data_IF_688674930257
#
_entry.id   IF_688674930257
#
_cell.length_a   1.000
_cell.length_b   1.000
_cell.length_c   1.000
_cell.angle_alpha   90.00
_cell.angle_beta   90.00
_cell.angle_gamma   90.00
#
_symmetry.space_group_name_H-M   'P 1'
#
loop_
_entity.id
_entity.type
_entity.pdbx_description
1 polymer ?
#
# COMPACT_ATOMS: atom_id res chain seq x y z
N UNK A 1 -11.21 -7.14 -7.10
CA UNK A 1 -10.03 -6.87 -6.21
C UNK A 1 -8.79 -7.78 -6.89
N UNK A 2 -8.88 -7.18 -8.14
CA UNK A 2 -7.24 -7.81 -8.77
C UNK A 2 -6.64 -7.04 -9.41
N UNK A 3 -6.96 -5.71 -9.83
CA UNK A 3 -6.20 -4.84 -10.09
C UNK A 3 -5.62 -3.59 -8.60
N UNK A 4 -4.37 -4.35 -7.98
CA UNK A 4 -4.12 -3.21 -6.51
C UNK A 4 -3.25 -2.38 -7.27
N UNK A 5 -2.24 -2.78 -8.38
CA UNK A 5 -1.06 -2.40 -9.16
C UNK A 5 -1.52 -0.51 -9.72
N UNK A 6 -2.17 -0.66 -10.40
CA UNK A 6 -2.76 0.57 -11.53
C UNK A 6 -2.96 1.81 -10.45
N UNK A 7 -4.33 0.60 -8.63
CA UNK A 7 -4.54 1.86 -8.45
C UNK A 7 -3.11 2.58 -6.98
N UNK A 8 -2.21 2.33 -6.82
CA UNK A 8 -1.41 2.65 -5.89
C UNK A 8 -0.60 3.85 -6.38
N UNK A 9 -0.64 3.70 -8.43
CA UNK A 9 0.12 4.91 -8.80
C UNK A 9 -0.84 6.15 -8.54
N UNK A 10 -1.92 5.59 -9.35
CA UNK A 10 -3.14 6.53 -9.54
C UNK A 10 -3.73 7.19 -7.88
N UNK A 11 -3.61 6.05 -7.10
CA UNK A 11 -4.06 7.46 -5.50
C UNK A 11 -2.73 7.82 -5.44
N UNK A 12 -1.21 7.28 -5.44
CA UNK A 12 -0.34 8.86 -5.67
C UNK A 12 -0.41 10.08 -6.75
N UNK A 13 -0.81 9.57 -7.84
CA UNK A 13 -0.90 10.77 -8.42
C UNK A 13 -2.23 11.64 -8.22
N UNK A 14 -3.23 11.22 -7.48
CA UNK A 14 -4.56 12.01 -7.06
C UNK A 14 -4.36 12.83 -5.84
N UNK A 15 -3.15 12.03 -5.13
CA UNK A 15 -2.61 12.62 -3.83
C UNK A 15 -1.54 13.39 -4.13
N UNK A 16 -0.59 13.80 -5.07
CA UNK A 16 0.01 14.37 -5.52
C UNK A 16 1.61 13.99 -4.85
N UNK A 17 1.81 12.69 -4.86
CA UNK A 17 2.84 12.11 -4.19
C UNK A 17 4.10 11.58 -4.85
N UNK A 18 4.53 12.56 -5.31
CA UNK A 18 5.23 12.66 -6.02
C UNK A 18 6.89 11.60 -5.89
N UNK A 19 6.97 11.55 -4.36
CA UNK A 19 8.09 10.65 -3.65
C UNK A 19 7.70 8.96 -4.09
N UNK A 20 6.27 9.11 -4.19
CA UNK A 20 5.90 6.83 -4.39
C UNK A 20 5.84 6.74 -5.63
N UNK A 21 5.49 7.81 -6.69
CA UNK A 21 5.34 8.01 -8.20
C UNK A 21 6.49 7.06 -8.65
N UNK A 22 7.78 7.95 -8.63
CA UNK A 22 8.78 7.03 -9.36
C UNK A 22 8.94 5.84 -8.91
N UNK A 23 8.50 5.17 -7.84
CA UNK A 23 8.44 4.01 -7.15
C UNK A 23 7.46 3.10 -7.86
N UNK A 24 5.99 3.67 -8.24
CA UNK A 24 5.35 2.73 -8.61
C UNK A 24 4.59 2.76 -9.74
N UNK A 25 5.99 3.03 -10.54
CA UNK A 25 6.24 3.18 -12.37
C UNK A 25 7.12 1.93 -12.91
N UNK A 26 8.12 2.26 -11.66
CA UNK A 26 8.85 1.18 -12.29
C UNK A 26 8.40 -0.34 -11.97
N UNK A 27 8.36 -1.35 -13.10
CA UNK A 27 8.45 -2.32 -13.35
C UNK A 27 9.09 -3.51 -12.27
N UNK A 28 10.06 -3.62 -11.55
CA UNK A 28 10.87 -4.06 -10.61
C UNK A 28 11.29 -3.13 -9.59
N UNK A 29 11.12 -3.18 -8.31
CA UNK A 29 11.16 -2.08 -7.48
C UNK A 29 11.84 -3.54 -6.40
N UNK A 30 13.23 -3.23 -5.88
CA UNK A 30 14.15 -3.92 -4.87
C UNK A 30 15.58 -3.48 -5.63
N UNK A 31 16.42 -2.96 -4.68
CA UNK A 31 18.09 -2.63 -4.55
C UNK A 31 18.55 -3.24 -3.37
N UNK A 32 19.03 -4.25 -3.22
CA UNK A 32 20.01 -4.57 -2.25
C UNK A 32 19.75 -4.92 -1.06
N UNK A 33 19.38 -6.18 -0.87
CA UNK A 33 19.39 -6.57 0.30
C UNK A 33 17.70 -7.20 0.76
N UNK A 34 16.78 -6.56 -0.03
CA UNK A 34 15.63 -7.24 -0.27
C UNK A 34 15.01 -7.81 -1.18
N UNK A 35 14.64 -8.96 -1.34
CA UNK A 35 13.97 -9.60 -2.73
C UNK A 35 13.07 -9.09 -3.40
N UNK A 36 13.41 -8.66 -4.38
CA UNK A 36 13.14 -7.66 -5.66
C UNK A 36 11.44 -8.25 -5.39
N UNK A 37 10.73 -7.41 -6.01
CA UNK A 37 9.31 -7.67 -6.50
C UNK A 37 8.90 -7.18 -7.65
N UNK A 38 8.48 -8.13 -8.75
CA UNK A 38 8.22 -7.94 -10.02
C UNK A 38 6.76 -7.91 -10.11
N UNK A 39 5.83 -7.29 -10.94
CA UNK A 39 4.58 -6.45 -11.64
C UNK A 39 4.34 -6.96 -12.85
N UNK A 40 4.12 -8.49 -13.35
CA UNK A 40 4.11 -9.06 -14.80
C UNK A 40 2.52 -8.04 -15.25
N UNK A 41 1.78 -8.36 -14.63
CA UNK A 41 0.32 -8.11 -15.15
C UNK A 41 0.24 -6.41 -15.28
N UNK A 42 1.12 -5.47 -15.36
CA UNK A 42 1.60 -3.94 -15.30
C UNK A 42 0.64 -3.31 -16.81
N UNK A 43 0.41 -3.67 -17.80
CA UNK A 43 -0.03 -3.56 -19.05
C UNK A 43 -1.62 -4.21 -19.65
N UNK A 44 -1.89 -5.19 -18.78
CA UNK A 44 -2.41 -5.93 -18.49
C UNK A 44 -3.99 -5.28 -18.23
N UNK A 45 -5.17 -5.58 -18.84
CA UNK A 45 -6.70 -5.43 -18.09
C UNK A 45 -7.27 -5.92 -17.06
N UNK A 46 -8.11 -5.80 -15.92
CA UNK A 46 -8.67 -6.24 -15.42
C UNK A 46 -8.98 -7.05 -16.02
N UNK A 47 -10.20 -7.12 -16.84
CA UNK A 47 -11.07 -8.07 -18.02
C UNK A 47 -10.20 -9.00 -18.53
N UNK A 48 -9.45 -8.40 -19.15
CA UNK A 48 -8.19 -9.89 -19.52
C UNK A 48 -7.85 -11.26 -19.31
N UNK A 49 -7.50 -10.58 -17.58
CA UNK A 49 -6.69 -11.69 -16.70
C UNK A 49 -8.23 -12.48 -16.44
N UNK A 50 -9.23 -11.56 -15.89
CA UNK A 50 -10.58 -12.34 -15.80
C UNK A 50 -11.21 -13.37 -16.74
N UNK A 51 -11.02 -13.05 -17.71
CA UNK A 51 -11.14 -13.51 -18.92
C UNK A 51 -10.52 -14.71 -19.09
N UNK A 52 -9.08 -14.67 -19.10
CA UNK A 52 -7.82 -15.75 -19.39
C UNK A 52 -8.34 -16.62 -17.75
N UNK A 53 -8.41 -16.28 -16.67
CA UNK A 53 -8.46 -16.94 -15.70
C UNK A 53 -9.66 -18.09 -16.22
N UNK A 54 -10.90 -17.56 -16.50
CA UNK A 54 -12.21 -18.13 -16.92
C UNK A 54 -12.08 -19.18 -18.07
N UNK A 55 -10.96 -19.23 -19.17
CA UNK A 55 -11.01 -19.89 -20.10
C UNK A 55 -10.32 -21.11 -19.23
N UNK A 56 -9.12 -20.80 -18.89
CA UNK A 56 -8.26 -21.95 -18.46
C UNK A 56 -9.23 -22.43 -16.77
N UNK A 57 -10.24 -22.13 -16.41
CA UNK A 57 -10.91 -22.73 -15.42
C UNK A 57 -9.91 -22.60 -14.44
N UNK A 58 -8.92 -21.56 -13.76
CA UNK A 58 -8.34 -20.93 -12.78
C UNK A 58 -9.28 -20.98 -11.61
N UNK A 59 -9.07 -21.65 -10.41
CA UNK A 59 -9.59 -21.26 -8.96
C UNK A 59 -9.51 -19.54 -8.66
N UNK A 60 -10.32 -18.92 -8.75
CA UNK A 60 -10.28 -17.83 -7.98
C UNK A 60 -11.29 -17.01 -7.30
N UNK A 61 -11.27 -16.37 -6.20
CA UNK A 61 -12.10 -15.87 -5.48
C UNK A 61 -12.78 -14.47 -5.94
N UNK A 62 -14.41 -14.28 -6.16
CA UNK A 62 -14.69 -13.28 -6.21
C UNK A 62 -15.48 -12.07 -4.96
N UNK A 63 -15.41 -13.16 -4.13
CA UNK A 63 -15.54 -11.97 -2.89
C UNK A 63 -14.94 -11.14 -2.13
N UNK A 64 -15.54 -9.44 -2.69
CA UNK A 64 -15.18 -8.55 -1.64
C UNK A 64 -15.04 -8.50 -0.67
N UNK A 65 -14.05 -7.85 0.35
CA UNK A 65 -13.44 -7.13 1.61
C UNK A 65 -14.97 -6.79 2.14
N UNK A 66 -15.30 -6.72 2.92
CA UNK A 66 -16.48 -6.46 3.84
C UNK A 66 -16.88 -4.79 3.82
N UNK A 67 -15.16 -4.11 4.42
CA UNK A 67 -14.45 -3.21 4.29
C UNK A 67 -13.75 -2.12 2.74
N UNK A 68 -14.12 -2.78 1.73
CA UNK A 68 -13.56 -2.32 0.79
C UNK A 68 -14.71 -1.37 0.14
N UNK A 69 -15.78 -1.24 0.49
CA UNK A 69 -16.73 -0.06 -0.13
C UNK A 69 -16.13 1.49 0.61
N UNK A 70 -15.68 1.48 1.70
CA UNK A 70 -15.38 2.34 2.45
C UNK A 70 -13.71 3.21 2.38
N UNK A 71 -13.10 2.15 1.35
CA UNK A 71 -11.84 2.88 0.84
C UNK A 71 -11.81 3.99 -0.34
N UNK A 72 -10.76 4.82 -0.02
CA UNK A 72 -10.76 5.94 -1.15
C UNK A 72 -10.31 5.19 -2.10
N UNK A 73 -9.73 3.68 -2.36
CA UNK A 73 -9.69 2.61 -3.68
C UNK A 73 -10.33 2.92 -4.51
N UNK A 74 -11.50 2.64 -3.70
CA UNK A 74 -12.72 2.37 -4.21
C UNK A 74 -12.95 3.21 -5.63
N UNK A 75 -13.26 5.15 -4.79
CA UNK A 75 -13.82 5.84 -5.84
C UNK A 75 -12.84 6.08 -6.55
N UNK A 76 -11.38 5.97 -6.71
CA UNK A 76 -10.47 5.99 -7.59
C UNK A 76 -10.32 4.81 -8.67
N UNK A 77 -11.11 3.18 -8.19
CA UNK A 77 -11.23 2.64 -9.40
C UNK A 77 -12.43 2.79 -10.29
N UNK A 78 -13.52 3.24 -9.16
CA UNK A 78 -14.53 3.65 -10.39
C UNK A 78 -14.30 4.46 -11.58
N UNK A 79 -14.05 5.67 -10.96
CA UNK A 79 -13.54 6.33 -11.93
C UNK A 79 -12.92 6.56 -13.06
N UNK A 80 -11.91 5.37 -12.89
CA UNK A 80 -11.19 5.31 -14.07
C UNK A 80 -11.44 4.18 -14.74
N UNK A 81 -12.62 3.39 -14.56
CA UNK A 81 -13.54 2.71 -14.96
C UNK A 81 -14.70 3.75 -16.18
N UNK A 82 -14.79 4.58 -15.39
CA UNK A 82 -15.64 5.64 -16.15
C UNK A 82 -14.98 6.30 -17.17
N UNK A 83 -13.22 6.43 -17.30
CA UNK A 83 -12.65 7.34 -18.01
C UNK A 83 -12.62 6.11 -19.46
N UNK A 84 -12.40 4.88 -19.04
CA UNK A 84 -12.27 3.48 -19.80
C UNK A 84 -13.17 3.53 -20.85
N UNK A 85 -14.73 3.87 -20.05
CA UNK A 85 -15.71 4.13 -21.16
C UNK A 85 -16.00 4.94 -22.13
N UNK A 86 -15.35 6.11 -21.85
CA UNK A 86 -15.44 7.32 -23.17
C UNK A 86 -13.59 6.93 -24.09
N UNK A 87 -12.53 6.51 -23.24
CA UNK A 87 -11.15 5.90 -23.83
C UNK A 87 -10.69 4.99 -23.06
N UNK A 88 -10.60 4.03 -24.49
CA UNK A 88 -10.43 2.92 -24.21
C UNK A 88 -8.79 2.55 -23.79
N UNK A 89 -8.09 3.57 -24.00
CA UNK A 89 -6.68 3.54 -24.19
C UNK A 89 -6.59 4.39 -22.51
N UNK A 90 -7.06 4.80 -21.91
CA UNK A 90 -6.98 5.77 -20.80
C UNK A 90 -5.94 5.65 -19.45
N UNK A 91 -5.87 4.21 -19.91
CA UNK A 91 -5.35 3.08 -18.60
C UNK A 91 -4.08 3.19 -18.86
N UNK A 92 -3.79 3.00 -19.79
CA UNK A 92 -2.74 2.55 -20.57
C UNK A 92 -1.65 4.11 -20.87
N UNK A 93 -2.72 5.24 -21.19
CA UNK A 93 -1.96 6.45 -21.60
C UNK A 93 -1.56 7.47 -20.02
N UNK A 94 -2.17 6.74 -19.21
CA UNK A 94 -2.53 7.50 -17.74
C UNK A 94 -0.66 6.45 -17.17
N UNK A 95 -0.50 5.49 -17.56
CA UNK A 95 1.04 4.87 -17.05
C UNK A 95 2.09 5.25 -17.79
N UNK A 96 1.85 5.41 -19.30
CA UNK A 96 3.08 6.02 -19.98
C UNK A 96 3.28 7.87 -19.97
N UNK A 97 2.26 8.14 -19.32
CA UNK A 97 2.22 9.56 -19.04
C UNK A 97 3.03 9.55 -17.60
N UNK A 98 3.11 8.28 -16.71
CA UNK A 98 3.66 8.31 -15.54
C UNK A 98 5.18 7.79 -15.37
N UNK A 99 5.05 6.73 -16.76
CA UNK A 99 6.53 6.51 -17.12
C UNK A 99 7.53 7.83 -17.50
N UNK A 100 7.32 8.40 -18.35
CA UNK A 100 7.48 10.03 -19.06
C UNK A 100 7.43 11.23 -17.73
N UNK A 101 6.79 10.79 -16.57
CA UNK A 101 6.64 12.06 -15.86
C UNK A 101 8.66 11.63 -15.11
N UNK A 102 9.24 12.72 -15.56
CA UNK A 102 10.81 12.86 -14.99
C UNK A 102 10.69 13.69 -13.52
N UNK A 103 10.30 13.23 -12.94
CA UNK A 103 10.70 13.61 -11.07
C UNK A 103 11.99 14.04 -10.88
N UNK A 104 12.06 15.26 -10.45
CA UNK A 104 13.06 15.94 -9.72
C UNK A 104 13.72 15.58 -8.94
N UNK A 105 14.64 15.00 -8.84
CA UNK A 105 15.78 13.97 -7.78
C UNK A 105 15.74 14.79 -6.61
N UNK A 106 15.50 15.75 -6.10
CA UNK A 106 15.14 16.43 -4.67
C UNK A 106 14.51 15.65 -3.88
N UNK A 107 13.67 14.72 -4.03
CA UNK A 107 12.33 14.26 -3.21
C UNK A 107 13.42 13.08 -1.81
N UNK A 108 14.18 13.61 -1.24
CA UNK A 108 14.70 12.86 -0.04
C UNK A 108 13.87 11.70 0.13
N UNK A 109 14.03 10.20 0.04
CA UNK A 109 13.69 9.29 0.16
C UNK A 109 14.20 8.73 1.87
N UNK A 110 13.06 8.62 2.47
CA UNK A 110 13.38 7.74 4.09
C UNK A 110 14.56 6.84 4.32
N UNK A 111 15.45 6.63 4.90
CA UNK A 111 16.80 5.88 4.82
C UNK A 111 16.07 4.93 5.52
N UNK A 112 16.60 3.67 5.17
CA UNK A 112 16.18 2.23 5.19
C UNK A 112 17.12 1.46 6.45
N UNK A 113 16.62 1.41 7.86
CA UNK A 113 17.70 0.95 8.69
C UNK A 113 16.49 -0.82 9.00
N UNK A 114 17.40 -1.41 9.84
CA UNK A 114 16.61 -2.39 10.55
C UNK A 114 16.20 -2.11 11.55
N UNK A 115 15.36 -2.71 12.01
CA UNK A 115 14.42 -2.46 13.29
C UNK A 115 15.42 -3.63 14.41
N UNK A 116 15.19 -2.89 15.79
CA UNK A 116 16.06 -3.46 16.68
C UNK A 116 15.79 -4.55 17.23
N UNK A 117 14.32 -4.39 17.36
CA UNK A 117 13.63 -6.25 18.05
C UNK A 117 13.24 -7.51 17.52
N UNK A 118 13.42 -7.61 15.68
CA UNK A 118 12.71 -8.28 14.63
C UNK A 118 14.06 -8.30 13.57
N UNK A 119 14.59 -7.45 13.69
CA UNK A 119 15.73 -7.64 12.41
C UNK A 119 15.35 -7.18 11.06
N UNK A 120 13.77 -6.90 10.86
CA UNK A 120 13.12 -5.86 9.56
C UNK A 120 13.56 -5.12 9.43
N UNK A 121 13.25 -4.73 7.72
CA UNK A 121 13.70 -3.32 7.31
C UNK A 121 12.67 -2.62 7.62
N UNK A 122 13.04 -1.08 8.15
CA UNK A 122 11.85 -0.27 8.97
C UNK A 122 12.54 0.98 8.97
N UNK A 123 11.82 2.17 8.18
CA UNK A 123 12.15 3.17 8.44
C UNK A 123 12.00 4.27 10.05
N UNK A 124 11.99 3.84 10.27
CA UNK A 124 12.07 3.66 12.13
C UNK A 124 12.81 2.53 12.78
N UNK A 125 13.33 2.96 13.93
CA UNK A 125 14.31 2.12 15.20
C UNK A 125 13.40 0.67 15.11
N UNK A 126 11.80 1.14 15.68
CA UNK A 126 11.45 -0.04 15.78
C UNK A 126 10.36 -0.19 14.61
N UNK A 127 10.09 -1.46 14.11
CA UNK A 127 8.68 -1.50 13.50
C UNK A 127 7.47 -1.07 12.96
N UNK A 128 6.80 -0.72 12.75
CA UNK A 128 5.24 -0.08 12.71
C UNK A 128 4.47 -1.47 13.50
N UNK A 129 4.64 -2.96 12.62
CA UNK A 129 4.02 -3.98 13.37
C UNK A 129 4.66 -4.69 14.80
N UNK A 130 6.11 -4.31 15.50
CA UNK A 130 6.38 -4.39 16.52
C UNK A 130 6.26 -3.08 17.76
N UNK A 131 5.74 -2.21 16.78
CA UNK A 131 4.71 -1.02 17.67
C UNK A 131 3.52 -1.48 18.00
N UNK A 132 2.65 -1.75 17.11
CA UNK A 132 1.12 -2.94 16.89
C UNK A 132 1.34 -3.71 18.03
N UNK A 133 2.10 -4.45 17.66
CA UNK A 133 1.57 -5.97 18.76
C UNK A 133 2.14 -5.77 20.11
N UNK A 134 2.83 -4.81 20.36
CA UNK A 134 2.69 -3.72 21.51
C UNK A 134 1.73 -3.60 22.11
N UNK A 135 0.84 -2.51 21.49
CA UNK A 135 -0.29 -2.05 21.66
C UNK A 135 -1.38 -3.08 21.81
N UNK A 136 -1.26 -4.04 21.49
CA UNK A 136 -2.25 -5.46 21.24
C UNK A 136 -1.76 -6.28 22.53
N UNK A 137 -1.08 -6.08 23.05
CA UNK A 137 -0.27 -7.34 24.24
C UNK A 137 -0.68 -6.28 25.25
N UNK A 138 -0.54 -5.20 25.14
CA UNK A 138 -0.64 -4.18 26.90
C UNK A 138 -2.18 -3.76 26.66
N UNK A 139 -3.40 -4.12 26.11
CA UNK A 139 -4.68 -3.83 25.93
C UNK A 139 -5.07 -3.00 25.91
N UNK A 140 -4.55 -1.61 25.13
CA UNK A 140 -4.81 -0.16 25.16
C UNK A 140 -4.84 -0.61 23.40
N UNK A 141 -5.86 -0.59 22.89
CA UNK A 141 -6.25 -0.72 21.88
C UNK A 141 -6.54 0.81 21.03
N UNK A 142 -6.13 2.00 21.48
CA UNK A 142 -5.56 3.42 21.23
C UNK A 142 -4.48 3.26 19.92
N UNK A 143 -4.93 2.49 19.11
CA UNK A 143 -4.70 2.91 17.62
C UNK A 143 -4.48 4.60 17.57
N UNK A 144 -3.00 4.89 17.01
CA UNK A 144 -2.85 6.39 16.92
C UNK A 144 -3.19 7.18 16.18
N UNK A 145 -4.47 6.51 15.15
CA UNK A 145 -5.30 7.44 13.85
C UNK A 145 -5.72 8.60 14.51
N UNK A 146 -6.00 9.22 15.70
CA UNK A 146 -6.19 10.33 15.96
C UNK A 146 -4.43 11.40 16.18
N UNK A 147 -4.06 12.64 15.23
CA UNK A 147 -3.12 13.15 15.39
C UNK A 147 -3.79 14.41 16.24
N UNK A 148 -5.24 14.47 17.16
CA UNK A 148 -5.14 15.83 17.52
C UNK A 148 -5.43 15.72 19.02
N UNK A 149 -4.45 14.68 19.81
CA UNK A 149 -4.63 13.88 20.77
C UNK A 149 -2.87 13.56 21.36
N UNK A 150 -2.00 15.09 21.33
CA UNK A 150 -0.96 14.63 22.40
C UNK A 150 -1.19 14.41 23.82
N UNK A 151 -1.24 13.67 24.41
CA UNK A 151 -1.56 14.14 25.99
C UNK A 151 -0.13 13.08 26.61
N UNK A 152 0.05 13.90 27.64
CA UNK A 152 1.45 13.97 28.29
C UNK A 152 1.47 12.30 29.04
N UNK A 153 3.07 11.73 29.19
CA UNK A 153 2.96 10.42 29.70
C UNK A 153 3.50 11.19 31.20
N UNK A 154 2.93 10.26 31.90
CA UNK A 154 2.91 9.89 33.45
C UNK A 154 1.56 9.36 33.94
N UNK A 155 1.83 8.08 34.61
CA UNK A 155 2.68 7.87 35.75
C UNK A 155 2.20 6.28 35.61
N UNK A 156 3.39 5.72 36.61
CA UNK A 156 3.67 4.20 37.24
C UNK A 156 1.91 3.77 37.91
N UNK A 157 2.13 2.18 37.72
CA UNK A 157 1.64 1.53 38.76
C UNK A 157 0.15 0.53 38.16
N UNK A 158 0.24 -0.61 38.82
CA UNK A 158 1.72 -1.89 39.41
C UNK A 158 1.19 -3.25 38.58
N UNK A 159 1.99 -4.06 38.52
CA UNK A 159 2.44 -5.57 38.56
C UNK A 159 1.36 -6.45 39.09
N UNK A 160 0.03 -6.93 38.85
CA UNK A 160 -0.33 -7.56 39.12
C UNK A 160 -0.18 -9.65 38.64
N UNK A 161 0.77 -10.07 39.60
CA UNK A 161 1.29 -11.29 39.27
C UNK A 161 -0.24 -12.00 40.69
N UNK A 162 -0.68 -13.22 39.68
CA UNK A 162 -1.66 -14.09 40.19
C UNK A 162 -1.59 -14.83 38.84
N UNK A 163 -1.10 -16.16 38.86
CA UNK A 163 -1.36 -17.54 39.23
C UNK A 163 -2.77 -17.81 39.74
N UNK A 164 -3.47 -18.50 38.59
CA UNK A 164 -4.23 -19.68 38.72
C UNK A 164 -4.76 -20.29 37.05
#
# INVERSE_FOLDING_TARGET
>A
PFCLFPLSFRLAVFRGDVGRLKRCTAIITGVEGVLPRFKPFKYAYEKEIVMYAHMHKLDYFSTECKYAPHAYRGFARTFIKDLERLHPRSILDIITSGEQMAVREDVKMPVRSLCTKCGSVSSQPVCQACTLLGSLNSGLPRLSLDESRRFPINQEDPVDTKKE
#
